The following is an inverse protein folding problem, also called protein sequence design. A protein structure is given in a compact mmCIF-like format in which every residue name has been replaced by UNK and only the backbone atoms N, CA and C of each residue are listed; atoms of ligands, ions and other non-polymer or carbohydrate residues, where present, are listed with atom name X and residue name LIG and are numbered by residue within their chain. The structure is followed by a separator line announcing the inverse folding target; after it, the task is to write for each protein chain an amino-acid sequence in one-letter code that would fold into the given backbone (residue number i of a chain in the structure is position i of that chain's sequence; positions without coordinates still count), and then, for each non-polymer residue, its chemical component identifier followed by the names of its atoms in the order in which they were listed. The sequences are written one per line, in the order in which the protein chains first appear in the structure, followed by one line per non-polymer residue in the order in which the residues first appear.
data_IF_414638226649
#
_entry.id   IF_414638226649
#
_cell.length_a   1.000
_cell.length_b   1.000
_cell.length_c   1.000
_cell.angle_alpha   90.00
_cell.angle_beta   90.00
_cell.angle_gamma   90.00
#
_symmetry.space_group_name_H-M   'P 1'
#
loop_
_entity.id
_entity.type
_entity.pdbx_description
1 polymer ?
#
# COMPACT_ATOMS: atom_id res chain seq x y z
N UNK A 1 7.52 -28.99 16.31
CA UNK A 1 6.31 -28.07 16.96
C UNK A 1 5.58 -27.82 15.61
N UNK A 2 4.45 -27.53 15.24
CA UNK A 2 3.57 -27.03 14.58
C UNK A 2 3.38 -25.48 15.05
N UNK A 3 3.53 -24.45 14.51
CA UNK A 3 3.28 -23.35 15.58
C UNK A 3 2.25 -22.53 14.70
N UNK A 4 1.07 -23.40 13.99
CA UNK A 4 -0.43 -22.95 13.84
C UNK A 4 -1.25 -24.11 14.19
N UNK A 5 -2.35 -24.15 14.37
CA UNK A 5 -3.44 -25.13 14.64
C UNK A 5 -4.35 -24.23 13.33
N UNK A 6 -4.69 -25.09 12.43
CA UNK A 6 -5.64 -24.56 11.87
C UNK A 6 -7.19 -23.65 12.52
N UNK A 7 -6.89 -22.52 12.12
CA UNK A 7 -7.73 -21.57 12.39
C UNK A 7 -9.51 -22.32 11.78
N UNK A 8 -10.27 -22.33 12.87
CA UNK A 8 -11.39 -22.76 12.58
C UNK A 8 -12.34 -21.81 11.65
N UNK A 9 -13.19 -22.46 11.39
CA UNK A 9 -14.05 -21.35 9.74
C UNK A 9 -15.37 -20.22 10.94
N UNK A 10 -15.63 -21.27 11.89
CA UNK A 10 -16.21 -20.60 13.43
C UNK A 10 -15.43 -18.80 13.84
N UNK A 11 -14.33 -18.94 13.99
CA UNK A 11 -13.87 -17.59 14.31
C UNK A 11 -13.19 -16.87 13.36
N UNK A 12 -12.81 -17.54 12.57
CA UNK A 12 -12.54 -16.24 10.79
C UNK A 12 -13.38 -15.29 10.96
N UNK A 13 -14.99 -15.89 10.69
CA UNK A 13 -16.29 -15.49 10.80
C UNK A 13 -16.71 -14.32 12.25
N UNK A 14 -15.91 -14.66 13.15
CA UNK A 14 -16.21 -13.89 14.43
C UNK A 14 -15.38 -12.47 14.36
N UNK A 15 -14.11 -12.54 13.74
CA UNK A 15 -13.17 -11.28 13.73
C UNK A 15 -13.39 -10.62 12.37
N UNK A 16 -14.38 -11.20 11.63
CA UNK A 16 -14.81 -10.41 9.92
C UNK A 16 -15.89 -9.50 10.56
N UNK A 17 -16.49 -9.73 11.65
CA UNK A 17 -17.41 -9.16 12.22
C UNK A 17 -17.48 -7.60 12.89
N UNK A 18 -16.05 -7.53 13.16
CA UNK A 18 -15.60 -6.89 14.02
C UNK A 18 -14.77 -5.46 13.56
N UNK A 19 -14.78 -5.35 12.47
CA UNK A 19 -13.88 -4.18 11.44
C UNK A 19 -15.20 -2.64 11.39
N UNK A 20 -14.11 -1.89 11.68
CA UNK A 20 -15.16 -0.50 11.03
C UNK A 20 -15.30 -0.41 9.62
N UNK A 21 -16.60 0.00 9.49
CA UNK A 21 -16.61 0.52 8.09
C UNK A 21 -15.79 1.98 7.42
N UNK A 22 -15.24 1.69 6.24
CA UNK A 22 -13.99 2.62 4.96
C UNK A 22 -14.95 3.83 5.03
N UNK A 23 -14.21 5.03 5.64
CA UNK A 23 -15.23 6.29 4.87
C UNK A 23 -14.21 6.82 3.65
N UNK A 24 -14.45 7.47 2.50
CA UNK A 24 -14.47 7.18 1.58
C UNK A 24 -14.25 8.89 1.04
N UNK A 25 -13.82 9.21 -0.17
CA UNK A 25 -13.85 10.13 -1.19
C UNK A 25 -13.41 11.78 -0.70
N UNK A 26 -12.73 12.02 -1.05
CA UNK A 26 -12.37 13.65 -1.43
C UNK A 26 -11.43 13.77 -2.52
N UNK A 27 -11.67 14.20 -3.64
CA UNK A 27 -11.33 13.98 -5.15
C UNK A 27 -11.06 15.77 -5.41
N UNK A 28 -9.61 16.29 -5.30
CA UNK A 28 -9.38 17.39 -5.86
C UNK A 28 -8.32 17.66 -7.27
N UNK A 29 -8.28 18.65 -7.96
CA UNK A 29 -7.52 18.96 -9.47
C UNK A 29 -6.11 19.42 -9.02
N UNK A 30 -5.32 19.29 -9.72
CA UNK A 30 -4.00 19.70 -9.86
C UNK A 30 -3.67 20.49 -10.14
N UNK A 31 -3.02 21.64 -10.29
CA UNK A 31 -2.08 22.52 -11.00
C UNK A 31 -0.53 22.53 -11.14
N UNK A 32 0.00 22.44 -12.62
CA UNK A 32 1.79 22.35 -12.36
C UNK A 32 2.08 23.19 -12.27
N UNK A 33 3.37 23.72 -11.79
CA UNK A 33 4.67 24.99 -11.35
C UNK A 33 5.93 24.36 -11.50
N UNK A 34 6.56 24.48 -13.03
CA UNK A 34 8.38 24.44 -12.72
C UNK A 34 8.94 24.07 -12.47
N UNK A 35 10.00 23.07 -13.03
CA UNK A 35 10.94 22.81 -12.73
C UNK A 35 12.49 23.66 -12.20
N UNK A 36 13.18 23.33 -11.30
CA UNK A 36 14.70 23.40 -10.80
C UNK A 36 15.17 22.69 -10.53
N UNK A 37 16.40 23.07 -10.50
CA UNK A 37 17.55 21.74 -10.79
C UNK A 37 18.78 21.74 -9.18
N UNK A 38 18.28 20.53 -8.36
CA UNK A 38 19.49 20.12 -7.24
C UNK A 38 20.08 19.18 -7.31
N UNK A 39 21.32 19.09 -6.41
CA UNK A 39 22.05 17.83 -6.22
C UNK A 39 21.42 16.74 -5.81
N UNK A 40 21.59 15.57 -6.35
CA UNK A 40 20.80 14.41 -5.94
C UNK A 40 21.29 13.66 -4.86
N UNK A 41 21.51 14.15 -3.54
CA UNK A 41 20.76 12.71 -2.58
C UNK A 41 19.57 12.29 -2.93
N UNK A 42 18.82 10.96 -3.53
CA UNK A 42 17.88 10.11 -3.64
C UNK A 42 16.70 10.47 -2.25
N UNK A 43 15.93 11.46 -2.42
CA UNK A 43 15.04 11.75 -1.48
C UNK A 43 14.71 10.43 -1.03
N UNK A 44 14.77 10.23 0.56
CA UNK A 44 13.92 9.73 1.16
C UNK A 44 12.67 9.84 0.66
N UNK A 45 12.01 9.40 0.52
CA UNK A 45 10.54 9.21 -0.23
C UNK A 45 9.64 9.41 1.72
N UNK A 46 9.93 10.49 2.16
CA UNK A 46 8.88 11.18 3.40
C UNK A 46 7.89 11.12 3.12
N UNK A 47 6.53 10.97 3.30
CA UNK A 47 5.74 12.24 3.05
C UNK A 47 5.62 13.45 3.90
N UNK A 48 5.83 14.43 3.33
CA UNK A 48 6.34 15.46 3.16
C UNK A 48 5.19 15.64 4.01
N UNK A 49 3.95 15.71 3.70
CA UNK A 49 2.63 16.02 4.20
C UNK A 49 2.64 15.90 5.85
N UNK A 50 3.29 14.46 6.42
CA UNK A 50 3.55 14.09 7.32
C UNK A 50 4.13 14.78 8.42
N UNK A 51 5.70 15.38 7.89
CA UNK A 51 6.09 15.78 8.65
C UNK A 51 5.95 17.63 8.64
N UNK A 52 5.38 18.25 7.05
CA UNK A 52 4.73 19.39 7.46
C UNK A 52 3.84 19.57 8.76
N UNK A 53 2.68 18.47 9.03
CA UNK A 53 1.84 18.58 9.87
C UNK A 53 2.46 18.52 11.17
N UNK A 54 3.54 17.32 11.12
CA UNK A 54 4.15 17.41 12.68
C UNK A 54 4.80 18.96 13.17
N UNK A 55 5.50 19.68 12.57
CA UNK A 55 6.26 20.90 12.56
C UNK A 55 5.49 21.93 13.33
N UNK A 56 4.03 21.81 13.18
CA UNK A 56 2.87 22.56 13.65
C UNK A 56 2.31 22.04 14.54
N UNK A 57 2.35 20.75 14.63
CA UNK A 57 1.40 20.01 16.02
C UNK A 57 2.39 20.45 17.35
N UNK A 58 0.99 20.81 18.15
CA UNK A 58 1.66 21.00 19.49
C UNK A 58 0.72 20.38 20.52
N UNK A 59 -0.02 19.75 20.18
CA UNK A 59 -0.81 18.49 21.27
C UNK A 59 -0.41 17.14 20.68
N UNK A 60 -0.59 16.29 21.66
CA UNK A 60 -0.81 14.87 21.20
C UNK A 60 -2.07 14.42 20.26
N UNK A 61 -3.43 15.67 20.34
CA UNK A 61 -4.26 14.90 19.45
C UNK A 61 -3.83 15.44 18.04
N UNK A 62 -2.99 16.72 18.29
CA UNK A 62 -2.64 16.93 16.74
C UNK A 62 -1.47 16.08 16.30
N UNK A 63 -0.30 15.75 16.62
CA UNK A 63 0.64 14.69 16.61
C UNK A 63 -0.39 13.19 15.96
N UNK A 64 -0.92 12.74 16.49
CA UNK A 64 -1.95 11.76 16.28
C UNK A 64 -2.83 11.93 14.84
N UNK A 65 -3.12 13.46 14.70
CA UNK A 65 -4.04 13.60 13.66
C UNK A 65 -3.17 13.81 12.43
N UNK A 66 -1.66 13.82 12.28
CA UNK A 66 -0.26 13.77 11.55
C UNK A 66 -0.31 12.54 10.86
N UNK A 67 -0.17 11.23 11.92
CA UNK A 67 -0.30 9.96 11.89
C UNK A 67 -1.89 9.40 10.85
N UNK A 68 -3.13 10.34 11.04
CA UNK A 68 -3.70 9.53 10.38
C UNK A 68 -3.79 9.91 8.81
N UNK A 69 -3.19 11.54 8.71
CA UNK A 69 -3.26 12.20 7.47
C UNK A 69 -2.45 11.09 6.14
N UNK A 70 -1.31 10.47 6.90
CA UNK A 70 0.08 9.36 6.67
C UNK A 70 -0.91 8.30 6.15
N UNK A 71 -1.57 7.50 7.10
CA UNK A 71 -2.46 5.82 6.82
C UNK A 71 -3.25 6.31 5.40
N UNK A 72 -4.17 7.64 5.35
CA UNK A 72 -4.75 8.26 4.33
C UNK A 72 -4.26 8.02 2.63
N UNK A 73 -3.01 8.85 3.32
CA UNK A 73 -1.84 9.23 2.24
C UNK A 73 -1.34 7.51 1.22
N UNK A 74 -0.98 6.42 2.30
CA UNK A 74 -0.78 5.02 1.80
C UNK A 74 -2.11 4.16 0.86
N UNK A 75 -3.35 4.23 1.82
CA UNK A 75 -4.27 4.18 1.12
C UNK A 75 -4.80 4.75 -0.54
N UNK A 76 -4.71 5.84 -0.36
CA UNK A 76 -5.02 6.85 -1.31
C UNK A 76 -3.79 5.99 -2.59
N UNK A 77 -2.49 5.75 -2.29
CA UNK A 77 -1.66 5.41 -3.41
C UNK A 77 -1.71 3.90 -3.27
N UNK A 78 -2.34 2.63 -2.64
CA UNK A 78 -2.43 1.43 -2.67
C UNK A 78 -3.56 1.41 -3.99
N UNK A 79 -4.82 1.98 -3.56
CA UNK A 79 -5.55 2.06 -4.46
C UNK A 79 -5.41 2.85 -6.14
N UNK A 80 -4.89 4.07 -5.79
CA UNK A 80 -3.98 4.42 -7.01
C UNK A 80 -3.56 2.98 -8.30
N UNK A 81 -2.61 2.57 -7.52
CA UNK A 81 -1.96 1.44 -7.97
C UNK A 81 -2.50 0.16 -8.24
N UNK A 82 -3.19 -0.36 -7.34
CA UNK A 82 -4.75 -1.31 -7.41
C UNK A 82 -5.77 -0.85 -8.87
N UNK A 83 -6.05 0.56 -9.30
CA UNK A 83 -6.47 0.91 -9.96
C UNK A 83 -6.21 0.84 -11.49
N UNK A 84 -4.39 1.09 -11.33
CA UNK A 84 -3.91 1.27 -12.38
C UNK A 84 -4.12 -0.30 -12.87
N UNK A 85 -4.09 -1.29 -12.14
CA UNK A 85 -3.28 -2.64 -12.34
C UNK A 85 -4.93 -3.50 -12.99
N UNK A 86 -5.64 -2.96 -12.45
CA UNK A 86 -6.82 -3.61 -12.64
C UNK A 86 -7.42 -2.77 -14.78
N UNK A 87 -6.93 -1.41 -14.53
CA UNK A 87 -6.94 -0.83 -16.17
C UNK A 87 -5.90 -1.75 -16.91
N UNK A 88 -4.34 -2.09 -16.42
CA UNK A 88 -3.82 -2.62 -17.50
C UNK A 88 -4.08 -4.10 -18.08
N UNK A 89 -4.40 -4.54 -17.23
CA UNK A 89 -5.22 -5.88 -17.42
C UNK A 89 -7.05 -6.64 -17.64
N UNK A 90 -7.54 -5.07 -17.92
CA UNK A 90 -8.90 -5.11 -18.28
C UNK A 90 -9.49 -5.69 -19.20
N UNK A 91 -8.72 -6.89 -20.07
CA UNK A 91 -9.25 -7.60 -20.54
C UNK A 91 -9.41 -9.33 -19.82
N UNK A 92 -8.22 -9.72 -18.97
CA UNK A 92 -7.75 -10.66 -17.98
C UNK A 92 -8.70 -10.92 -16.86
N UNK A 93 -10.10 -11.33 -17.32
CA UNK A 93 -11.15 -11.30 -16.29
C UNK A 93 -10.27 -12.03 -15.35
N UNK A 94 -10.20 -13.20 -15.07
CA UNK A 94 -9.06 -14.27 -14.53
C UNK A 94 -8.13 -13.99 -13.34
N UNK A 95 -7.16 -13.25 -14.05
CA UNK A 95 -6.26 -12.62 -13.13
C UNK A 95 -7.13 -11.53 -11.94
N UNK A 96 -8.01 -10.44 -12.81
CA UNK A 96 -8.89 -9.48 -12.40
C UNK A 96 -9.52 -10.49 -10.92
N UNK A 97 -10.24 -11.43 -11.14
CA UNK A 97 -10.68 -11.80 -9.65
C UNK A 97 -9.98 -12.63 -9.24
N UNK A 98 -8.84 -12.97 -9.40
CA UNK A 98 -7.93 -13.49 -8.50
C UNK A 98 -7.16 -12.57 -7.82
N UNK A 99 -6.96 -11.36 -8.28
CA UNK A 99 -6.23 -9.80 -7.42
C UNK A 99 -7.25 -9.60 -6.84
N UNK A 100 -8.56 -8.96 -6.92
CA UNK A 100 -9.62 -9.18 -6.02
C UNK A 100 -10.30 -10.04 -5.09
N UNK A 101 -9.17 -11.20 -5.16
CA UNK A 101 -9.64 -11.98 -4.14
C UNK A 101 -8.52 -11.84 -3.09
N UNK A 102 -7.10 -11.31 -3.21
CA UNK A 102 -6.00 -11.54 -2.85
C UNK A 102 -5.90 -10.39 -1.97
N UNK A 103 -6.67 -9.40 -2.65
CA UNK A 103 -6.90 -7.82 -1.99
C UNK A 103 -7.79 -7.75 -0.76
N UNK A 104 -9.02 -8.45 -0.92
CA UNK A 104 -9.81 -9.00 0.04
C UNK A 104 -9.16 -10.20 1.08
N UNK A 105 -8.57 -10.60 0.99
CA UNK A 105 -7.90 -11.78 1.93
C UNK A 105 -6.71 -10.77 2.81
N UNK A 106 -6.05 -10.18 1.91
CA UNK A 106 -4.73 -8.62 2.54
C UNK A 106 -5.44 -8.27 3.64
N UNK A 107 -6.72 -7.48 3.78
CA UNK A 107 -7.38 -7.04 4.27
C UNK A 107 -8.23 -7.58 5.42
N UNK A 108 -8.61 -8.61 5.37
CA UNK A 108 -8.61 -9.47 6.65
C UNK A 108 -7.37 -10.38 7.82
N UNK A 109 -6.23 -10.24 6.49
CA UNK A 109 -4.87 -10.30 7.13
C UNK A 109 -4.42 -9.02 8.26
N UNK A 110 -4.18 -7.88 7.41
CA UNK A 110 -4.12 -6.57 8.01
C UNK A 110 -4.58 -6.33 9.28
N UNK A 111 -6.21 -6.67 9.14
CA UNK A 111 -7.00 -6.20 10.16
C UNK A 111 -6.75 -7.45 11.19
N UNK A 112 -6.49 -8.65 11.34
CA UNK A 112 -6.07 -9.54 12.09
C UNK A 112 -4.80 -9.42 12.90
N UNK A 113 -3.57 -8.69 12.11
CA UNK A 113 -2.40 -8.28 12.29
C UNK A 113 -2.34 -7.05 13.01
N UNK A 114 -2.97 -6.05 12.78
CA UNK A 114 -3.86 -5.12 14.13
C UNK A 114 -3.95 -5.49 15.27
N UNK A 115 -4.83 -6.60 15.46
CA UNK A 115 -4.93 -6.99 16.48
C UNK A 115 -3.98 -7.89 17.13
N UNK A 116 -3.46 -8.65 16.62
CA UNK A 116 -2.27 -9.30 17.04
C UNK A 116 -1.11 -8.47 17.86
N UNK A 117 -0.69 -7.30 16.78
CA UNK A 117 0.23 -6.13 17.30
C UNK A 117 -0.51 -4.93 18.80
N UNK A 118 -1.86 -5.23 18.72
CA UNK A 118 -2.50 -4.46 20.35
C UNK A 118 -3.71 -5.29 20.10
N UNK A 119 -3.82 -6.54 21.46
CA UNK A 119 -4.57 -7.65 21.72
C UNK A 119 -5.25 -6.87 22.77
N UNK A 120 -4.52 -5.56 23.23
CA UNK A 120 -5.51 -4.88 24.24
C UNK A 120 -6.32 -3.70 23.49
N UNK A 121 -6.49 -3.15 22.32
CA UNK A 121 -7.04 -2.48 21.42
C UNK A 121 -8.30 -1.87 22.21
N UNK A 122 -9.37 -3.00 22.66
CA UNK A 122 -10.26 -2.18 23.16
C UNK A 122 -10.55 -2.10 24.76
N UNK A 123 -9.44 -2.08 25.17
CA UNK A 123 -9.09 -1.82 26.35
C UNK A 123 -9.00 -0.09 26.73
N UNK A 124 -10.05 0.48 27.38
CA UNK A 124 -9.97 2.07 27.48
C UNK A 124 -8.52 2.44 27.87
N UNK A 125 -7.68 3.03 27.23
CA UNK A 125 -6.61 3.77 27.45
C UNK A 125 -5.54 3.33 27.95
N UNK A 126 -5.09 1.77 27.56
CA UNK A 126 -4.26 0.86 27.87
C UNK A 126 -2.67 1.15 26.98
N UNK A 127 -2.85 1.36 25.93
CA UNK A 127 -2.30 1.93 25.11
C UNK A 127 -1.83 3.54 25.44
N UNK A 128 -2.62 4.23 26.12
CA UNK A 128 -2.32 5.56 26.39
C UNK A 128 -2.52 6.48 25.30
N UNK A 129 -2.48 7.91 25.48
CA UNK A 129 -2.78 9.13 24.31
C UNK A 129 -2.40 9.00 22.89
N UNK A 130 -1.66 8.69 22.85
CA UNK A 130 -0.61 7.93 21.60
C UNK A 130 -0.89 7.16 20.51
N UNK A 131 -2.23 6.37 21.46
CA UNK A 131 -2.18 5.21 20.58
C UNK A 131 -3.16 4.94 18.93
N UNK A 132 -3.98 6.07 18.82
CA UNK A 132 -5.03 6.27 17.32
C UNK A 132 -3.44 6.66 16.54
N UNK A 133 -2.27 7.18 17.06
CA UNK A 133 -1.56 7.91 16.12
C UNK A 133 -0.28 6.12 15.60
N UNK A 134 -0.33 5.71 16.97
CA UNK A 134 0.66 4.55 16.51
C UNK A 134 -0.31 3.33 15.60
N UNK A 135 -1.57 3.55 15.87
CA UNK A 135 -2.32 2.64 15.10
C UNK A 135 -2.31 2.99 13.71
N UNK A 136 -2.29 4.23 13.56
CA UNK A 136 -2.42 4.96 12.12
C UNK A 136 -1.25 4.41 11.08
N UNK A 137 0.14 5.06 12.04
CA UNK A 137 1.28 4.66 11.37
C UNK A 137 1.45 2.83 11.29
N UNK A 138 1.23 2.14 11.96
CA UNK A 138 1.07 0.64 11.62
C UNK A 138 -0.06 0.16 10.46
N UNK A 139 -0.92 0.83 10.40
CA UNK A 139 -1.66 0.28 9.21
C UNK A 139 -0.95 1.27 8.03
N UNK A 140 -0.54 2.73 8.10
CA UNK A 140 0.61 3.15 7.05
C UNK A 140 1.85 1.78 6.71
N UNK A 141 1.85 1.48 7.56
CA UNK A 141 3.08 1.03 7.42
C UNK A 141 2.96 -0.51 5.94
N UNK A 142 1.54 -1.00 6.80
CA UNK A 142 1.53 -2.52 6.09
C UNK A 142 1.09 -2.07 4.85
N UNK A 143 0.19 -1.23 4.61
CA UNK A 143 -0.41 -0.49 3.14
C UNK A 143 0.72 -0.14 2.47
N UNK A 144 1.96 0.62 2.65
CA UNK A 144 3.06 0.98 1.86
C UNK A 144 4.15 -0.37 1.57
N UNK A 145 3.67 -1.12 2.21
CA UNK A 145 4.51 -2.98 2.05
C UNK A 145 3.80 -3.38 0.79
N UNK A 146 2.17 -3.58 1.23
CA UNK A 146 1.76 -4.02 0.17
C UNK A 146 1.72 -3.33 -1.08
N UNK A 147 1.46 -2.15 -1.19
CA UNK A 147 1.65 -0.87 -2.30
C UNK A 147 3.07 -1.58 -2.90
N UNK A 148 4.24 -1.75 -2.61
CA UNK A 148 4.89 -2.22 -3.08
C UNK A 148 5.61 -3.80 -3.81
N UNK A 149 4.41 -4.08 -3.11
CA UNK A 149 4.29 -5.95 -3.78
C UNK A 149 2.98 -6.09 -4.76
N UNK A 150 2.64 -5.01 -5.07
CA UNK A 150 1.54 -4.78 -5.59
C UNK A 150 2.25 -3.74 -7.14
N UNK A 151 2.88 -2.82 -7.02
CA UNK A 151 3.83 -2.19 -7.88
C UNK A 151 5.01 -2.95 -9.16
N UNK A 152 4.79 -4.22 -8.63
CA UNK A 152 5.66 -5.21 -9.57
C UNK A 152 4.48 -5.87 -11.11
N UNK A 153 3.04 -5.88 -10.82
CA UNK A 153 2.88 -5.81 -11.58
C UNK A 153 2.47 -4.57 -12.61
N UNK A 154 2.77 -3.24 -12.42
CA UNK A 154 3.12 -2.20 -13.16
C UNK A 154 4.45 -2.24 -13.76
N UNK A 155 5.42 -2.34 -13.01
CA UNK A 155 6.75 -2.41 -13.08
C UNK A 155 7.51 -3.67 -14.23
N UNK A 156 7.11 -4.80 -14.11
CA UNK A 156 7.47 -6.31 -14.21
C UNK A 156 8.49 -6.77 -14.12
N UNK A 157 8.70 -7.88 -14.51
CA UNK A 157 10.23 -8.87 -14.69
C UNK A 157 10.98 -8.21 -15.40
N UNK A 158 12.22 -8.84 -15.94
CA UNK A 158 13.23 -9.15 -16.71
C UNK A 158 12.95 -10.55 -17.61
N UNK A 159 12.83 -10.87 -18.95
CA UNK A 159 12.67 -11.72 -19.31
C UNK A 159 13.48 -13.17 -18.64
N UNK A 160 12.95 -14.24 -18.82
CA UNK A 160 13.92 -15.49 -18.09
C UNK A 160 13.27 -16.09 -17.08
N UNK A 161 12.62 -15.34 -15.98
CA UNK A 161 12.16 -15.77 -14.75
C UNK A 161 10.49 -16.52 -15.15
N UNK A 162 10.80 -17.81 -15.06
CA UNK A 162 9.66 -18.58 -15.61
C UNK A 162 8.69 -18.91 -14.23
N UNK A 163 9.38 -18.25 -13.11
CA UNK A 163 8.46 -18.48 -11.74
C UNK A 163 7.38 -17.17 -11.68
N UNK A 164 7.97 -15.89 -12.44
CA UNK A 164 7.42 -14.52 -12.45
C UNK A 164 5.57 -14.75 -12.40
N UNK A 165 4.94 -15.83 -12.88
CA UNK A 165 3.20 -15.97 -13.09
C UNK A 165 2.93 -15.08 -13.74
N UNK A 166 1.94 -14.08 -13.28
CA UNK A 166 0.97 -12.91 -13.85
C UNK A 166 1.74 -11.64 -13.93
N UNK A 167 3.17 -11.56 -13.35
CA UNK A 167 3.26 -10.02 -13.77
C UNK A 167 3.99 -10.16 -15.25
N UNK A 168 3.74 -8.85 -16.02
CA UNK A 168 4.33 -8.88 -16.94
C UNK A 168 6.15 -8.76 -17.13
N UNK A 169 6.26 -8.94 -18.51
CA UNK A 169 7.57 -9.14 -18.58
C UNK A 169 7.91 -7.76 -19.29
N UNK A 170 8.18 -7.23 -18.52
CA UNK A 170 9.44 -5.53 -18.91
C UNK A 170 9.42 -5.50 -20.70
N UNK A 171 8.75 -4.95 -21.53
CA UNK A 171 8.99 -4.63 -22.87
C UNK A 171 10.68 -4.09 -23.02
N UNK A 172 11.25 -4.87 -23.53
CA UNK A 172 12.67 -4.37 -23.56
C UNK A 172 12.16 -3.96 -25.39
N UNK A 173 12.81 -2.96 -26.35
CA UNK A 173 12.56 -2.36 -27.79
C UNK A 173 12.77 -0.83 -27.62
N UNK A 174 13.09 0.01 -28.95
CA UNK A 174 14.08 -1.11 -29.85
C UNK A 174 15.43 0.15 -29.71
N UNK A 175 16.08 -0.45 -30.44
CA UNK A 175 16.77 -1.40 -31.68
C UNK A 175 18.59 -1.05 -31.55
N UNK A 176 19.17 -1.90 -32.19
CA UNK A 176 20.31 -1.78 -33.05
C UNK A 176 20.36 -1.64 -34.79
N UNK A 177 20.83 -0.45 -34.90
CA UNK A 177 20.73 0.14 -36.48
C UNK A 177 20.92 -0.84 -37.96
N UNK A 178 20.17 -1.83 -38.14
CA UNK A 178 20.34 -2.87 -39.12
C UNK A 178 20.64 -2.33 -40.41
N UNK A 179 21.23 -1.17 -40.58
CA UNK A 179 22.25 -0.57 -41.80
C UNK A 179 23.37 -0.09 -41.57
N UNK A 180 24.75 -0.96 -41.13
CA UNK A 180 26.14 0.13 -41.72
C UNK A 180 27.28 -0.93 -41.25
N UNK A 181 27.25 -2.22 -42.19
CA UNK A 181 28.54 -2.87 -43.00
C UNK A 181 28.33 -2.16 -44.78
N UNK A 182 29.20 -1.22 -44.83
CA UNK A 182 29.64 -0.89 -45.77
C UNK A 182 31.11 -1.94 -46.22
N UNK A 183 31.37 -1.76 -47.54
CA UNK A 183 30.93 -1.06 -48.62
C UNK A 183 30.62 -1.24 -49.70
#
# INVERSE_FOLDING_TARGET
MPILEPLNTRETRKAERSLPPRLYDFRFPIKPVMLSLILACPPAIADDAKQSCLDNANTQREINQCSGLENESADRELNRVYQAILKQHAGDKLFIDSLKQAQRAWLKWRDAEMLAIYPASKEPGYYGSSFAGCWSDQLATMTHERTRQLKKWLDGVEEGDICAGSLPIKSSQPALPENLTAP
#
